data_IF_556163400534
#
_entry.id   IF_556163400534
#
_cell.length_a   1.000
_cell.length_b   1.000
_cell.length_c   1.000
_cell.angle_alpha   90.00
_cell.angle_beta   90.00
_cell.angle_gamma   90.00
#
_symmetry.space_group_name_H-M   'P 1'
#
loop_
_entity.id
_entity.type
_entity.pdbx_description
1 polymer ?
#
# COMPACT_ATOMS: atom_id res chain seq x y z
N UNK A 1 14.41 -23.66 -24.67
CA UNK A 1 13.76 -22.35 -24.65
C UNK A 1 12.04 -23.88 -23.56
N UNK A 2 12.99 -24.57 -22.73
CA UNK A 2 11.91 -25.73 -22.21
C UNK A 2 11.45 -25.62 -21.33
N UNK A 3 11.97 -24.49 -20.37
CA UNK A 3 11.74 -24.73 -19.03
C UNK A 3 10.02 -24.15 -18.07
N UNK A 4 9.89 -23.02 -19.35
CA UNK A 4 8.25 -22.80 -18.86
C UNK A 4 6.92 -23.60 -19.11
N UNK A 5 7.23 -24.83 -19.60
CA UNK A 5 6.28 -25.59 -20.29
C UNK A 5 5.85 -26.32 -19.15
N UNK A 6 6.98 -27.06 -18.26
CA UNK A 6 6.62 -28.26 -17.39
C UNK A 6 5.72 -28.05 -16.10
N UNK A 7 5.73 -25.86 -16.13
CA UNK A 7 5.26 -25.61 -14.45
C UNK A 7 3.89 -25.14 -14.56
N UNK A 8 3.02 -25.34 -15.71
CA UNK A 8 1.76 -25.43 -16.25
C UNK A 8 1.53 -26.53 -16.24
N UNK A 9 2.04 -27.49 -17.07
CA UNK A 9 1.40 -28.96 -17.28
C UNK A 9 1.65 -29.83 -15.60
N UNK A 10 2.75 -29.21 -14.50
CA UNK A 10 2.29 -29.72 -13.09
C UNK A 10 1.16 -29.67 -12.42
N UNK A 11 0.61 -28.08 -12.54
CA UNK A 11 -0.54 -27.27 -12.30
C UNK A 11 -2.09 -28.01 -12.33
N UNK A 12 -2.18 -28.84 -11.95
CA UNK A 12 -3.64 -29.68 -11.62
C UNK A 12 -4.79 -28.67 -11.35
N UNK A 13 -5.52 -28.39 -12.05
CA UNK A 13 -6.66 -27.40 -11.87
C UNK A 13 -6.77 -26.14 -12.75
N UNK A 14 -5.93 -26.31 -13.91
CA UNK A 14 -6.01 -24.90 -14.74
C UNK A 14 -7.38 -25.28 -15.78
N UNK A 15 -8.22 -24.39 -15.90
CA UNK A 15 -9.48 -24.75 -16.54
C UNK A 15 -9.17 -24.68 -17.98
N UNK A 16 -9.85 -26.06 -18.19
CA UNK A 16 -10.02 -26.36 -19.60
C UNK A 16 -10.55 -25.16 -20.84
N UNK A 17 -10.34 -25.28 -22.13
CA UNK A 17 -11.53 -24.34 -23.33
C UNK A 17 -12.60 -24.90 -22.91
N UNK A 18 -14.03 -24.79 -22.63
CA UNK A 18 -15.11 -24.75 -22.84
C UNK A 18 -15.52 -24.48 -24.17
N UNK A 19 -16.06 -25.18 -24.81
CA UNK A 19 -16.87 -24.92 -26.35
C UNK A 19 -18.07 -24.49 -26.45
N UNK A 20 -18.81 -24.73 -25.77
CA UNK A 20 -19.83 -24.48 -25.07
C UNK A 20 -21.00 -24.30 -23.67
N UNK A 21 -21.70 -23.61 -23.47
CA UNK A 21 -21.90 -23.19 -22.18
C UNK A 21 -20.97 -22.14 -21.27
N UNK A 22 -20.01 -21.75 -21.66
CA UNK A 22 -18.81 -21.18 -21.33
C UNK A 22 -19.53 -19.92 -20.34
N UNK A 23 -20.54 -19.48 -20.14
CA UNK A 23 -20.72 -18.88 -18.93
C UNK A 23 -21.80 -19.12 -18.13
N UNK A 24 -22.46 -20.85 -18.15
CA UNK A 24 -23.10 -21.16 -17.26
C UNK A 24 -22.56 -21.32 -15.95
N UNK A 25 -23.69 -20.96 -15.11
CA UNK A 25 -22.87 -20.73 -13.38
C UNK A 25 -21.99 -21.74 -12.69
N UNK A 26 -22.08 -23.39 -13.17
CA UNK A 26 -21.01 -24.08 -12.52
C UNK A 26 -19.63 -24.03 -13.19
N UNK A 27 -19.56 -23.88 -14.78
CA UNK A 27 -17.97 -22.98 -15.43
C UNK A 27 -17.67 -21.90 -15.10
N UNK A 28 -18.27 -21.38 -14.36
CA UNK A 28 -17.99 -19.87 -13.71
C UNK A 28 -17.22 -20.21 -12.70
N UNK A 29 -18.08 -20.95 -11.62
CA UNK A 29 -17.82 -21.52 -10.03
C UNK A 29 -16.46 -22.20 -10.31
N UNK A 30 -16.43 -23.25 -11.25
CA UNK A 30 -15.40 -23.96 -11.62
C UNK A 30 -13.91 -22.94 -11.91
N UNK A 31 -14.22 -22.18 -12.63
CA UNK A 31 -12.95 -21.15 -13.47
C UNK A 31 -12.23 -20.74 -11.97
N UNK A 32 -13.41 -19.83 -11.00
CA UNK A 32 -13.01 -18.82 -10.07
C UNK A 32 -12.14 -20.25 -9.22
N UNK A 33 -12.62 -21.40 -8.88
CA UNK A 33 -11.89 -21.93 -7.90
C UNK A 33 -10.53 -22.61 -8.49
N UNK A 34 -10.53 -22.94 -9.74
CA UNK A 34 -9.37 -22.79 -10.22
C UNK A 34 -8.05 -21.31 -10.70
N UNK A 35 -8.87 -20.61 -10.97
CA UNK A 35 -7.94 -19.40 -10.87
C UNK A 35 -7.46 -18.99 -9.02
N UNK A 36 -8.12 -19.25 -8.33
CA UNK A 36 -7.74 -19.01 -6.65
C UNK A 36 -6.57 -20.25 -6.62
N UNK A 37 -6.82 -21.54 -7.19
CA UNK A 37 -5.64 -21.95 -6.77
C UNK A 37 -4.20 -21.93 -7.10
N UNK A 38 -4.83 -21.31 -8.59
CA UNK A 38 -3.85 -20.81 -9.43
C UNK A 38 -2.95 -19.77 -8.53
N UNK A 39 -3.79 -18.74 -8.17
CA UNK A 39 -2.97 -17.53 -7.23
C UNK A 39 -2.51 -18.49 -6.04
N UNK A 40 -2.52 -19.14 -5.33
CA UNK A 40 -2.69 -19.96 -4.14
C UNK A 40 -1.70 -20.69 -4.44
N UNK A 41 -0.75 -20.62 -5.60
CA UNK A 41 -0.01 -21.83 -6.07
C UNK A 41 1.01 -20.47 -6.10
N UNK A 42 0.67 -19.73 -6.72
CA UNK A 42 1.72 -19.07 -7.63
C UNK A 42 1.96 -17.76 -5.97
N UNK A 43 1.10 -17.17 -5.45
CA UNK A 43 1.44 -16.90 -3.76
C UNK A 43 2.66 -17.35 -3.01
N UNK A 44 2.51 -19.41 -3.09
CA UNK A 44 3.60 -20.12 -2.13
C UNK A 44 4.44 -19.90 -2.95
N UNK A 45 4.51 -20.25 -4.12
CA UNK A 45 6.28 -20.28 -4.59
C UNK A 45 6.65 -18.96 -4.26
N UNK A 46 7.94 -18.63 -3.84
CA UNK A 46 8.56 -17.67 -3.24
C UNK A 46 9.38 -16.57 -4.57
N UNK A 47 9.63 -17.42 -5.88
CA UNK A 47 9.99 -17.12 -6.89
C UNK A 47 8.74 -16.19 -7.89
N UNK A 48 7.95 -17.41 -8.00
CA UNK A 48 6.72 -16.15 -8.98
C UNK A 48 5.60 -15.66 -8.18
N UNK A 49 5.87 -15.30 -6.84
CA UNK A 49 5.23 -14.28 -6.19
C UNK A 49 6.31 -13.21 -5.83
N UNK A 50 7.09 -13.22 -6.05
CA UNK A 50 8.25 -11.58 -6.49
C UNK A 50 8.36 -11.39 -8.10
N UNK A 51 7.65 -12.28 -8.88
CA UNK A 51 7.85 -11.61 -10.28
C UNK A 51 7.10 -10.46 -10.52
N UNK A 52 7.21 -9.78 -11.50
CA UNK A 52 7.05 -8.46 -11.82
C UNK A 52 5.40 -8.26 -12.46
N UNK A 53 5.37 -9.84 -13.13
CA UNK A 53 4.21 -9.64 -13.89
C UNK A 53 2.92 -9.73 -13.04
N UNK A 54 3.47 -10.88 -11.49
CA UNK A 54 2.71 -10.90 -10.13
C UNK A 54 2.31 -9.94 -9.72
N UNK A 55 3.10 -9.23 -9.84
CA UNK A 55 2.57 -7.63 -9.14
C UNK A 55 2.37 -6.62 -10.26
N UNK A 56 2.13 -7.04 -11.28
CA UNK A 56 1.71 -6.18 -11.76
C UNK A 56 0.09 -6.77 -12.46
N UNK A 57 -0.01 -8.15 -12.39
CA UNK A 57 -1.58 -8.73 -12.27
C UNK A 57 -2.47 -8.29 -11.25
N UNK A 58 -1.57 -7.88 -9.74
CA UNK A 58 -2.60 -7.41 -8.67
C UNK A 58 -2.54 -6.33 -8.05
N UNK A 59 -1.85 -5.36 -8.45
CA UNK A 59 -1.77 -4.08 -7.36
C UNK A 59 -1.47 -2.69 -8.65
N UNK A 60 -0.57 -3.39 -9.16
CA UNK A 60 0.70 -1.82 -10.23
C UNK A 60 -0.50 -1.20 -10.87
N UNK A 61 -1.88 -1.59 -11.21
CA UNK A 61 -2.66 -0.68 -12.32
C UNK A 61 -3.23 0.60 -11.33
N UNK A 62 -3.46 0.17 -9.43
CA UNK A 62 -4.10 0.48 -8.79
C UNK A 62 -3.49 1.03 -8.18
N UNK A 63 -1.79 0.72 -7.64
CA UNK A 63 -0.84 1.93 -7.46
C UNK A 63 -0.50 3.08 -8.03
N UNK A 64 -0.47 2.98 -9.76
CA UNK A 64 -0.84 3.60 -10.94
C UNK A 64 -1.52 4.66 -10.37
N UNK A 65 -2.85 4.33 -10.74
CA UNK A 65 -3.77 5.23 -10.40
C UNK A 65 -3.83 6.04 -9.32
N UNK A 66 -3.77 5.45 -7.95
CA UNK A 66 -3.66 6.12 -6.72
C UNK A 66 -2.13 7.28 -7.09
N UNK A 67 -1.30 6.97 -7.79
CA UNK A 67 -0.55 8.21 -7.48
C UNK A 67 -1.00 9.47 -8.20
N UNK A 68 -1.71 9.10 -9.61
CA UNK A 68 -1.93 9.55 -10.72
C UNK A 68 -3.24 11.00 -9.52
N UNK A 69 -3.99 10.19 -8.60
CA UNK A 69 -5.37 11.23 -8.34
C UNK A 69 -4.29 11.89 -7.02
N UNK A 70 -3.35 11.36 -6.42
CA UNK A 70 -2.84 12.14 -4.92
C UNK A 70 -1.58 13.59 -5.85
N UNK A 71 -1.25 13.32 -7.26
CA UNK A 71 -0.78 14.35 -7.57
C UNK A 71 -1.60 15.34 -8.38
N UNK A 72 -2.66 14.86 -8.82
CA UNK A 72 -3.91 15.74 -9.21
C UNK A 72 -4.70 16.72 -7.99
N UNK A 73 -4.47 15.78 -6.99
CA UNK A 73 -5.32 16.15 -5.75
C UNK A 73 -6.97 15.68 -5.82
N UNK A 74 -6.57 14.96 -6.43
CA UNK A 74 -8.28 13.95 -6.53
C UNK A 74 -7.93 12.70 -5.34
N UNK A 75 -8.02 13.39 -4.40
CA UNK A 75 -8.30 12.50 -3.05
C UNK A 75 -9.63 11.82 -2.56
N UNK A 76 -10.54 12.01 -3.61
CA UNK A 76 -12.07 11.05 -3.23
C UNK A 76 -11.91 9.74 -3.77
N UNK A 77 -11.36 10.07 -4.81
CA UNK A 77 -10.87 9.25 -5.92
C UNK A 77 -9.98 8.38 -5.49
N UNK A 78 -9.28 8.56 -4.84
CA UNK A 78 -7.79 7.45 -4.52
C UNK A 78 -8.43 7.03 -2.92
N UNK A 79 -9.07 7.24 -2.42
CA UNK A 79 -9.81 6.55 -1.14
C UNK A 79 -9.91 5.32 -1.12
N UNK A 80 -11.34 5.09 -2.08
CA UNK A 80 -11.61 3.51 -2.21
C UNK A 80 -10.40 2.62 -2.65
N UNK A 81 -9.38 2.76 -3.72
CA UNK A 81 -8.43 2.00 -4.33
C UNK A 81 -7.55 2.21 -3.20
N UNK A 82 -7.10 2.81 -2.15
CA UNK A 82 -5.78 2.91 -1.35
C UNK A 82 -6.57 1.69 -0.47
N UNK A 83 -7.74 1.67 -0.22
CA UNK A 83 -8.37 0.97 1.02
C UNK A 83 -8.32 -0.60 0.51
N UNK A 84 -8.64 -0.74 -0.54
CA UNK A 84 -8.59 -2.07 -1.21
C UNK A 84 -6.79 -2.84 -1.35
N UNK A 85 -6.31 -1.60 -1.87
CA UNK A 85 -5.16 -1.82 -2.36
C UNK A 85 -4.32 -2.42 -0.89
N UNK A 86 -4.50 -1.30 0.12
CA UNK A 86 -3.93 -1.93 1.42
C UNK A 86 -4.52 -3.43 2.00
N UNK A 87 -5.42 -3.80 1.71
CA UNK A 87 -5.85 -5.33 1.93
C UNK A 87 -5.27 -6.38 1.34
N UNK A 88 -5.22 -6.06 -0.06
CA UNK A 88 -4.71 -6.82 -0.52
C UNK A 88 -2.77 -7.07 -0.16
N UNK A 89 -2.60 -5.37 0.22
CA UNK A 89 -1.04 -5.90 0.18
C UNK A 89 -0.81 -6.50 1.64
N UNK A 90 -1.35 -6.29 2.53
CA UNK A 90 -1.36 -6.59 3.93
C UNK A 90 -1.41 -8.14 3.70
N UNK A 91 -2.28 -8.56 3.05
CA UNK A 91 -2.87 -10.07 2.79
C UNK A 91 -1.90 -10.90 2.34
N UNK A 92 -1.09 -10.36 1.15
CA UNK A 92 -0.45 -11.39 0.58
C UNK A 92 1.35 -10.76 1.04
N UNK A 93 1.64 -10.14 2.54
CA UNK A 93 2.45 -9.82 2.96
C UNK A 93 3.69 -8.88 2.29
N UNK A 94 3.47 -8.13 1.64
CA UNK A 94 4.41 -8.00 1.08
C UNK A 94 5.03 -6.37 1.29
N UNK A 95 5.94 -6.51 0.37
CA UNK A 95 7.25 -5.20 0.55
C UNK A 95 6.52 -4.09 1.73
N UNK A 96 6.87 -3.82 3.33
CA UNK A 96 6.52 -3.00 3.99
C UNK A 96 6.78 -1.89 3.23
N UNK A 97 7.99 -1.31 2.39
CA UNK A 97 7.67 0.11 2.21
C UNK A 97 6.98 0.66 1.51
N UNK A 98 6.21 -0.59 0.08
CA UNK A 98 4.72 0.10 -0.60
C UNK A 98 3.57 -0.07 0.51
N UNK A 99 3.93 -1.33 1.44
CA UNK A 99 2.47 -0.83 2.53
C UNK A 99 2.63 0.17 2.89
N UNK A 100 3.17 1.15 3.92
CA UNK A 100 3.37 2.17 4.63
C UNK A 100 3.20 3.35 3.83
N UNK A 101 4.10 3.10 2.45
CA UNK A 101 3.25 4.55 1.46
C UNK A 101 2.40 4.48 1.13
N UNK A 102 1.65 3.22 1.08
CA UNK A 102 -0.15 3.13 0.39
C UNK A 102 -1.14 3.68 1.46
N UNK A 103 -0.47 3.22 3.03
CA UNK A 103 -1.15 3.82 4.34
C UNK A 103 -0.81 5.36 4.61
N UNK A 104 0.57 5.87 4.65
CA UNK A 104 -0.01 7.25 3.95
C UNK A 104 -0.50 8.01 3.60
N UNK A 105 -0.50 7.70 2.16
CA UNK A 105 -1.60 7.97 0.78
C UNK A 105 -2.47 7.97 1.58
N UNK A 106 -3.32 6.77 1.81
CA UNK A 106 -4.77 6.45 2.09
C UNK A 106 -5.21 7.50 3.39
N UNK A 107 -4.04 7.70 4.79
CA UNK A 107 -4.36 8.80 6.18
C UNK A 107 -4.47 10.14 5.22
N UNK A 108 -3.33 10.95 4.28
CA UNK A 108 -3.98 12.10 3.84
C UNK A 108 -4.75 12.13 2.60
N UNK A 109 -5.54 11.02 1.97
CA UNK A 109 -6.84 11.56 1.47
C UNK A 109 -7.59 11.71 1.79
N UNK A 110 -8.12 10.39 3.25
CA UNK A 110 -9.06 10.33 4.09
C UNK A 110 -9.38 11.78 4.68
N UNK A 111 -7.80 12.35 5.27
CA UNK A 111 -7.95 13.87 5.95
C UNK A 111 -8.35 15.15 4.96
N UNK A 112 -8.20 14.98 3.49
CA UNK A 112 -8.21 15.75 3.29
C UNK A 112 -9.79 16.07 2.36
N UNK A 113 -10.64 14.63 2.89
CA UNK A 113 -12.05 14.48 2.41
C UNK A 113 -13.01 14.54 3.72
N UNK A 114 -12.33 14.85 4.87
CA UNK A 114 -13.17 15.46 6.04
C UNK A 114 -13.60 14.21 6.52
N UNK A 115 -13.17 13.20 6.63
CA UNK A 115 -13.27 11.37 6.62
C UNK A 115 -11.95 11.34 8.39
N UNK A 116 -12.05 12.57 9.29
CA UNK A 116 -10.76 12.36 10.25
C UNK A 116 -11.05 11.55 11.02
N UNK A 117 -12.17 10.49 11.34
CA UNK A 117 -11.62 9.38 12.27
C UNK A 117 -10.92 8.27 11.58
N UNK A 118 -11.57 7.82 10.29
CA UNK A 118 -11.31 6.98 9.55
C UNK A 118 -9.63 7.07 9.39
N UNK A 119 -9.26 8.81 9.05
CA UNK A 119 -7.92 8.80 9.02
C UNK A 119 -7.43 8.58 9.67
N UNK A 120 -7.50 8.61 11.26
CA UNK A 120 -7.38 8.62 12.58
C UNK A 120 -6.68 6.89 12.40
N UNK A 121 -7.75 5.84 12.55
CA UNK A 121 -7.81 5.19 12.68
C UNK A 121 -6.64 4.15 12.04
N UNK A 122 -6.57 4.31 10.46
CA UNK A 122 -5.43 4.05 9.30
C UNK A 122 -4.10 4.77 9.76
N UNK A 123 -4.08 6.19 10.56
CA UNK A 123 -2.92 6.76 11.13
C UNK A 123 -2.53 5.76 11.96
N UNK A 124 -3.41 5.19 12.83
CA UNK A 124 -2.64 4.69 14.32
C UNK A 124 -1.81 3.20 13.73
N UNK A 125 -2.87 2.40 12.52
CA UNK A 125 -2.28 1.22 12.16
C UNK A 125 -0.54 1.37 11.21
N UNK A 126 -0.60 2.81 10.77
CA UNK A 126 0.39 3.07 9.82
C UNK A 126 1.99 3.62 11.10
N UNK A 127 1.35 3.95 12.08
CA UNK A 127 2.02 4.00 13.46
C UNK A 127 2.62 3.17 13.79
N UNK A 128 1.93 2.10 14.08
CA UNK A 128 2.00 0.66 14.66
C UNK A 128 3.43 -0.03 13.42
N UNK A 129 3.14 -0.08 12.35
CA UNK A 129 4.09 -1.00 11.31
C UNK A 129 5.14 0.08 10.76
N UNK A 130 5.38 0.98 11.61
CA UNK A 130 6.93 1.66 11.53
C UNK A 130 7.69 1.02 12.14
N UNK A 131 6.93 1.01 13.61
CA UNK A 131 7.79 0.94 15.14
C UNK A 131 8.27 -1.07 14.62
N UNK A 132 7.49 -2.17 13.67
CA UNK A 132 7.57 -3.57 13.53
C UNK A 132 8.47 -3.44 12.47
N UNK A 133 9.38 -2.48 11.59
CA UNK A 133 9.85 -2.59 10.23
C UNK A 133 11.78 -2.00 10.48
N UNK A 134 12.28 -2.53 10.80
CA UNK A 134 13.59 -2.49 11.06
C UNK A 134 14.11 -2.12 9.38
N UNK A 135 13.94 -2.87 8.49
CA UNK A 135 14.14 -3.41 6.92
C UNK A 135 13.74 -2.47 6.22
N UNK A 136 13.30 -1.03 6.46
CA UNK A 136 13.28 -0.14 4.79
C UNK A 136 13.95 1.16 5.72
N UNK A 137 15.04 1.38 6.73
CA UNK A 137 15.57 2.85 7.59
C UNK A 137 15.37 3.85 6.46
N UNK A 138 15.40 3.91 5.03
CA UNK A 138 15.27 4.65 4.28
C UNK A 138 13.85 5.67 4.46
N UNK A 139 13.15 4.64 3.30
CA UNK A 139 11.31 5.25 3.24
C UNK A 139 10.73 5.76 5.09
N UNK A 140 10.85 4.39 5.66
CA UNK A 140 10.88 4.29 7.21
C UNK A 140 11.22 5.53 8.00
N UNK A 141 12.58 6.48 7.69
CA UNK A 141 12.93 7.61 8.32
C UNK A 141 11.96 9.06 7.39
N UNK A 142 11.88 8.75 6.40
CA UNK A 142 11.48 10.25 5.39
C UNK A 142 10.55 10.42 5.73
N UNK A 143 9.55 9.57 6.06
CA UNK A 143 7.75 9.61 5.92
C UNK A 143 7.17 9.43 7.73
N UNK A 144 8.35 8.99 8.17
CA UNK A 144 8.08 9.00 9.95
C UNK A 144 7.39 9.94 10.28
N UNK A 145 8.71 10.82 10.39
CA UNK A 145 8.46 12.19 10.78
C UNK A 145 7.72 13.19 10.42
N UNK A 146 7.33 13.00 9.26
CA UNK A 146 5.98 14.01 8.39
C UNK A 146 4.89 13.53 9.36
N UNK A 147 4.80 12.22 9.04
CA UNK A 147 3.60 11.20 9.35
C UNK A 147 3.37 11.85 10.97
N UNK A 148 4.33 11.92 12.17
CA UNK A 148 4.04 11.82 13.26
C UNK A 148 3.63 13.25 13.45
N UNK A 149 3.98 14.60 12.35
CA UNK A 149 3.27 16.10 12.37
C UNK A 149 1.73 15.71 12.00
N UNK A 150 1.88 15.23 10.93
CA UNK A 150 0.47 15.10 10.23
C UNK A 150 -0.76 14.24 11.54
N UNK A 151 -0.27 13.17 12.19
CA UNK A 151 -0.95 13.16 13.35
C UNK A 151 -1.27 13.31 14.49
N UNK A 152 -0.26 14.51 14.95
CA UNK A 152 -0.23 15.44 15.92
C UNK A 152 -1.32 16.39 15.58
N UNK A 153 -1.50 17.14 14.42
CA UNK A 153 -2.49 17.78 13.75
C UNK A 153 -3.85 16.92 13.92
N UNK A 154 -4.01 16.11 13.38
CA UNK A 154 -5.19 15.16 13.76
C UNK A 154 -5.99 14.86 14.45
N UNK A 155 -5.08 14.58 15.47
CA UNK A 155 -5.65 14.23 17.13
C UNK A 155 -5.76 15.42 17.63
N UNK A 156 -5.18 17.06 17.32
CA UNK A 156 -5.58 18.18 17.46
C UNK A 156 -7.30 18.37 17.54
N UNK A 157 -7.57 17.82 15.65
CA UNK A 157 -8.53 18.81 14.94
C UNK A 157 -9.71 17.67 16.50
N UNK A 158 -9.31 16.11 16.14
CA UNK A 158 -10.48 15.23 16.90
C UNK A 158 -10.47 15.14 18.20
N UNK A 159 -9.75 16.12 19.13
CA UNK A 159 -9.60 16.33 20.58
C UNK A 159 -9.18 15.02 21.58
N UNK A 160 -7.95 14.35 20.97
CA UNK A 160 -7.49 13.10 21.22
C UNK A 160 -6.15 13.70 22.23
N UNK A 161 -5.73 12.55 22.72
CA UNK A 161 -4.64 12.58 23.22
C UNK A 161 -2.90 12.79 22.44
N UNK A 162 -2.19 13.50 22.37
CA UNK A 162 -1.07 14.25 21.88
C UNK A 162 -0.09 13.61 22.38
N UNK A 163 -0.23 13.39 23.79
CA UNK A 163 1.18 13.03 24.71
C UNK A 163 2.42 11.76 24.12
N UNK A 164 1.43 11.00 23.80
CA UNK A 164 2.29 10.11 23.16
C UNK A 164 2.79 10.24 21.92
N UNK A 165 2.23 10.90 21.04
CA UNK A 165 2.66 11.28 19.67
C UNK A 165 3.88 12.91 20.05
N UNK A 166 3.69 13.66 20.39
CA UNK A 166 4.79 14.92 20.41
C UNK A 166 5.65 13.69 21.56
N UNK A 167 5.64 13.27 22.03
CA UNK A 167 6.69 12.51 22.85
C UNK A 167 7.92 11.90 22.05
N UNK A 168 7.12 10.96 20.98
CA UNK A 168 7.90 10.46 19.79
C UNK A 168 8.55 11.04 18.85
N UNK A 169 7.19 12.29 18.68
CA UNK A 169 8.17 13.44 17.77
C UNK A 169 9.67 13.87 18.52
N UNK A 170 9.30 14.39 19.63
CA UNK A 170 10.35 15.11 19.98
C UNK A 170 11.84 14.19 20.14
N UNK A 171 11.44 12.49 20.65
CA UNK A 171 12.48 11.54 20.29
C UNK A 171 13.44 11.61 18.76
N UNK A 172 11.89 11.61 17.90
CA UNK A 172 12.45 11.24 16.57
C UNK A 172 13.25 12.77 15.75
N UNK A 173 13.04 14.11 16.28
CA UNK A 173 13.84 15.33 16.57
C UNK A 173 15.02 15.15 16.70
N UNK A 174 16.22 14.40 16.35
CA UNK A 174 17.38 14.37 17.05
C UNK A 174 17.99 16.04 16.44
N UNK A 175 19.35 16.24 17.51
CA UNK A 175 19.24 17.45 17.40
C UNK A 175 20.82 17.45 16.38
N UNK A 176 20.00 17.67 14.82
CA UNK A 176 21.04 17.45 13.97
C UNK A 176 20.30 19.59 12.89
N UNK A 177 21.27 19.95 13.49
CA UNK A 177 21.44 21.06 12.57
C UNK A 177 20.42 21.93 11.78
N UNK A 178 20.27 23.12 12.67
CA UNK A 178 20.02 24.35 12.06
C UNK A 178 17.97 24.50 12.18
N UNK A 179 17.52 25.29 13.51
CA UNK A 179 16.56 25.34 13.96
C UNK A 179 15.50 26.08 12.79
N UNK A 180 15.14 26.08 11.34
CA UNK A 180 14.58 26.47 10.83
C UNK A 180 14.29 25.70 9.30
N UNK A 181 14.10 24.01 9.48
CA UNK A 181 13.92 23.22 8.57
C UNK A 181 12.81 23.06 9.17
N UNK A 182 11.74 23.41 8.35
CA UNK A 182 10.48 22.85 8.46
C UNK A 182 10.43 21.91 8.20
N UNK A 183 9.52 20.67 8.79
CA UNK A 183 9.16 19.52 8.51
C UNK A 183 8.44 19.42 7.56
N UNK A 184 8.75 18.88 6.68
CA UNK A 184 7.83 19.20 5.36
C UNK A 184 6.76 18.47 5.46
N UNK A 185 5.91 18.66 4.92
CA UNK A 185 4.15 18.42 4.58
C UNK A 185 4.20 16.90 4.30
N UNK A 186 3.81 16.04 4.77
CA UNK A 186 3.42 14.49 4.50
C UNK A 186 3.12 14.30 3.19
N UNK A 187 1.81 15.26 2.40
CA UNK A 187 1.33 15.05 1.33
C UNK A 187 2.50 15.27 0.27
N UNK A 188 3.24 16.25 0.21
CA UNK A 188 4.09 16.84 -0.60
C UNK A 188 5.49 16.06 -0.66
N UNK A 189 5.72 15.63 0.40
CA UNK A 189 6.50 13.93 0.67
C UNK A 189 6.19 12.89 -0.26
N UNK A 190 5.15 12.68 -0.24
CA UNK A 190 4.69 11.90 -0.92
C UNK A 190 4.36 11.98 -2.51
N UNK A 191 4.50 13.28 -2.86
CA UNK A 191 4.36 13.69 -4.42
C UNK A 191 5.66 13.53 -4.72
N UNK A 192 6.75 14.31 -3.96
CA UNK A 192 7.88 14.42 -4.58
C UNK A 192 8.54 12.98 -4.74
N UNK A 193 8.07 12.09 -3.65
CA UNK A 193 8.26 10.03 -3.57
C UNK A 193 8.05 10.05 -5.22
N UNK A 194 6.34 10.02 -5.61
CA UNK A 194 5.99 9.89 -6.50
C UNK A 194 6.48 10.13 -7.96
N UNK A 195 6.90 11.40 -8.03
CA UNK A 195 7.73 12.16 -9.29
C UNK A 195 9.07 10.90 -9.15
N UNK A 196 10.19 10.93 -8.57
CA UNK A 196 10.86 10.67 -8.28
C UNK A 196 11.13 9.19 -8.96
N UNK A 197 10.19 8.64 -8.03
CA UNK A 197 10.14 7.04 -8.77
C UNK A 197 9.56 6.76 -10.58
N UNK A 198 8.46 8.00 -11.20
CA UNK A 198 8.21 8.09 -11.96
C UNK A 198 8.88 8.48 -13.46
N UNK A 199 9.93 9.00 -12.82
CA UNK A 199 11.63 9.59 -13.32
C UNK A 199 12.28 8.71 -14.06
N UNK A 200 12.54 7.24 -13.82
CA UNK A 200 13.64 5.94 -13.69
C UNK A 200 12.70 5.07 -13.94
#
# INVERSE_FOLDING_TARGET
MDSHRSLMEEFEGFPKKVLIGNFSQDVIIDRCKGLTRFLNFVHKEGVLSRTAIFSKFLYHSEVKATNDYLLQSQFDEACPILENTYVLLDSLQRDTGLILRTLCQLVVCLYAVGRYESAHAYAAVTLAKFHHSPTNRKIGRDLYLPLLVFCDNLWGVLGKDRRVIRARLEAARKPTRRSDDLTPNLLDKLRDDIALRTLH
#
